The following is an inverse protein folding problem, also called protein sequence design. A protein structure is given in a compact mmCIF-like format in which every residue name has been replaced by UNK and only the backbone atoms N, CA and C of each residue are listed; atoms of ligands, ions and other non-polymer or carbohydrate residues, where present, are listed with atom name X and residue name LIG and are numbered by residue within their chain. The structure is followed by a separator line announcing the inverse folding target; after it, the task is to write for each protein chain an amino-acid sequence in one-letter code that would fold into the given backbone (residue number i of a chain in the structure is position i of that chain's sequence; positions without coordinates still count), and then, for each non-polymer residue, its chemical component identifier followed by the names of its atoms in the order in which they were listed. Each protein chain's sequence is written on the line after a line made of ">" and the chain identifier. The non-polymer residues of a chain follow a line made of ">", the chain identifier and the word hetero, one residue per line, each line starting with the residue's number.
data_IF_852430608260
#
_entry.id   IF_852430608260
#
_cell.length_a   1.000
_cell.length_b   1.000
_cell.length_c   1.000
_cell.angle_alpha   90.00
_cell.angle_beta   90.00
_cell.angle_gamma   90.00
#
_symmetry.space_group_name_H-M   'P 1'
#
loop_
_entity.id
_entity.type
_entity.pdbx_description
1 polymer ?
#
# COMPACT_ATOMS: atom_id res chain seq x y z
N UNK A 1 11.10 7.11 0.09
CA UNK A 1 10.01 6.77 0.37
C UNK A 1 9.09 7.85 0.80
N UNK A 2 7.73 8.46 0.29
CA UNK A 2 7.23 9.22 1.26
C UNK A 2 5.75 8.02 1.66
N UNK A 3 5.16 8.69 3.19
CA UNK A 3 3.78 8.28 3.71
C UNK A 3 2.75 7.44 2.97
N UNK A 4 2.71 8.75 1.60
CA UNK A 4 2.08 8.47 0.72
C UNK A 4 2.41 7.19 -0.48
N UNK A 5 3.33 6.69 -0.73
CA UNK A 5 3.96 5.65 -1.29
C UNK A 5 3.21 4.30 -0.97
N UNK A 6 2.60 4.16 -0.01
CA UNK A 6 2.05 3.48 0.79
C UNK A 6 0.31 3.27 1.52
N UNK A 7 0.19 4.57 1.87
CA UNK A 7 -0.82 5.13 2.52
C UNK A 7 -1.51 6.11 1.99
N UNK A 8 -3.03 5.65 2.01
CA UNK A 8 -4.05 6.92 1.30
C UNK A 8 -4.56 7.58 2.67
N UNK A 9 -4.19 8.97 3.15
CA UNK A 9 -5.12 9.42 4.22
C UNK A 9 -6.36 9.57 3.59
N UNK A 10 -7.26 9.13 2.98
CA UNK A 10 -8.40 9.36 2.53
C UNK A 10 -9.30 7.97 2.70
N UNK A 11 -8.29 7.06 3.03
CA UNK A 11 -8.82 5.85 2.63
C UNK A 11 -9.92 5.10 1.76
N UNK A 12 -9.51 5.49 0.58
CA UNK A 12 -10.97 5.65 -0.74
C UNK A 12 -10.95 4.32 -0.76
N UNK A 13 -9.71 3.37 -1.14
CA UNK A 13 -9.71 1.55 -1.71
C UNK A 13 -10.39 0.73 -0.10
N UNK A 14 -10.26 1.50 0.91
CA UNK A 14 -11.00 0.93 2.33
C UNK A 14 -10.10 -0.21 2.75
N UNK A 15 -8.60 -0.02 2.37
CA UNK A 15 -7.66 -0.85 2.99
C UNK A 15 -7.39 -0.65 4.21
N UNK A 16 -6.89 -2.11 4.77
CA UNK A 16 -7.00 -1.95 6.56
C UNK A 16 -5.32 -0.95 6.43
N UNK A 17 -5.20 -0.44 7.11
CA UNK A 17 -4.53 0.36 7.44
C UNK A 17 -3.93 1.47 6.42
N UNK A 18 -5.25 2.13 5.81
CA UNK A 18 -5.18 3.13 4.84
C UNK A 18 -4.37 2.30 3.88
N UNK A 19 -4.05 1.71 3.76
CA UNK A 19 -2.85 1.67 2.41
C UNK A 19 -3.58 1.55 0.84
N UNK A 20 -2.82 2.17 -0.36
CA UNK A 20 -2.81 2.00 -1.69
C UNK A 20 -3.74 0.95 -2.22
N UNK A 21 -2.98 -0.03 -1.49
CA UNK A 21 -3.87 -1.28 -1.83
C UNK A 21 -3.58 -2.19 -0.70
N UNK A 22 -4.44 -3.36 -1.11
CA UNK A 22 -4.08 -4.32 -0.09
C UNK A 22 -2.87 -5.04 0.08
N UNK A 23 -2.07 -5.21 0.98
CA UNK A 23 -0.75 -6.30 1.50
C UNK A 23 -0.82 -7.33 1.62
N UNK A 24 -1.87 -8.32 1.03
CA UNK A 24 -1.84 -10.03 0.50
C UNK A 24 -0.48 -10.22 -0.06
N UNK A 25 -0.05 -11.44 0.56
CA UNK A 25 1.26 -12.18 0.13
C UNK A 25 2.00 -11.00 -0.31
N UNK A 26 2.39 -9.81 0.52
CA UNK A 26 3.11 -9.13 0.47
C UNK A 26 3.17 -8.11 -1.33
N UNK A 27 2.48 -7.77 -1.59
CA UNK A 27 1.57 -7.16 -2.63
C UNK A 27 2.03 -5.78 -3.01
N UNK A 28 2.21 -5.18 -1.75
CA UNK A 28 2.12 -4.09 -1.76
C UNK A 28 3.71 -3.41 -1.64
N UNK A 29 4.67 -4.43 -1.06
CA UNK A 29 6.19 -4.52 -1.50
C UNK A 29 6.27 -4.51 -2.66
N UNK A 30 5.86 -5.82 -3.25
CA UNK A 30 6.23 -6.20 -4.54
C UNK A 30 5.83 -4.97 -6.17
N UNK A 31 5.19 -3.98 -5.49
CA UNK A 31 5.02 -2.63 -6.50
C UNK A 31 6.48 -2.51 -6.54
N UNK A 32 7.66 -2.32 -6.00
CA UNK A 32 8.79 -1.18 -6.08
C UNK A 32 9.79 -2.77 -6.17
N UNK A 33 9.75 -3.41 -5.30
CA UNK A 33 10.70 -4.56 -4.83
C UNK A 33 10.66 -5.59 -5.87
N UNK A 34 11.08 -6.15 -6.57
CA UNK A 34 11.26 -7.20 -7.25
C UNK A 34 11.99 -8.26 -7.04
N UNK A 35 11.99 -9.35 -7.23
CA UNK A 35 12.61 -10.81 -6.88
C UNK A 35 13.85 -10.99 -7.07
#
# INVERSE_FOLDING_TARGET
>A
MQCTSCHDPHNTGRHDGMLVISNDRSRLCLTCHRL
#
